data_IF_596352659076
#
_entry.id   IF_596352659076
#
_cell.length_a   1.000
_cell.length_b   1.000
_cell.length_c   1.000
_cell.angle_alpha   90.00
_cell.angle_beta   90.00
_cell.angle_gamma   90.00
#
_symmetry.space_group_name_H-M   'P 1'
#
loop_
_entity.id
_entity.type
_entity.pdbx_description
1 polymer ?
#
# COMPACT_ATOMS: atom_id res chain seq x y z
N UNK A 1 33.14 -26.06 3.54
CA UNK A 1 32.01 -25.56 5.23
C UNK A 1 30.67 -25.78 4.07
N UNK A 2 29.79 -26.50 5.09
CA UNK A 2 28.69 -27.01 4.31
C UNK A 2 27.28 -25.69 4.11
N UNK A 3 26.70 -25.73 3.55
CA UNK A 3 25.86 -24.52 3.37
C UNK A 3 24.26 -24.81 4.14
N UNK A 4 23.79 -24.22 4.87
CA UNK A 4 22.72 -24.64 5.51
C UNK A 4 21.40 -23.70 4.98
N UNK A 5 20.64 -24.63 4.42
CA UNK A 5 19.14 -24.25 3.83
C UNK A 5 18.07 -24.34 4.71
N UNK A 6 17.52 -22.73 5.43
CA UNK A 6 16.85 -22.80 5.73
C UNK A 6 15.70 -22.34 5.59
N UNK A 7 14.44 -21.55 6.12
CA UNK A 7 12.91 -21.42 5.62
C UNK A 7 12.86 -20.30 6.50
N UNK A 8 13.36 -19.10 5.56
CA UNK A 8 12.91 -18.18 6.26
C UNK A 8 11.13 -17.36 6.06
N UNK A 9 11.11 -16.67 7.21
CA UNK A 9 9.29 -15.75 7.06
C UNK A 9 9.14 -15.14 6.43
N UNK A 10 8.09 -14.74 5.35
CA UNK A 10 7.88 -13.53 4.21
C UNK A 10 8.20 -12.42 5.75
N UNK A 11 8.66 -11.18 4.95
CA UNK A 11 9.09 -10.05 5.35
C UNK A 11 7.73 -9.30 5.63
N UNK A 12 6.84 -9.40 5.88
CA UNK A 12 5.10 -8.94 6.36
C UNK A 12 4.83 -8.74 7.44
N UNK A 13 4.46 -8.14 8.61
CA UNK A 13 4.17 -7.71 9.25
C UNK A 13 3.02 -6.76 9.38
N UNK A 14 1.72 -7.48 10.49
CA UNK A 14 0.72 -6.49 10.68
C UNK A 14 0.80 -5.04 11.64
N UNK A 15 0.70 -4.20 11.41
CA UNK A 15 0.35 -3.24 12.06
C UNK A 15 -1.38 -3.17 13.07
N UNK A 16 -1.47 -2.23 14.21
CA UNK A 16 -2.12 -2.50 15.08
C UNK A 16 -3.42 -2.07 14.82
N UNK A 17 -3.32 -1.71 13.61
CA UNK A 17 -5.12 -1.43 12.78
C UNK A 17 -5.54 -2.40 11.82
N UNK A 18 -4.26 -3.39 11.26
CA UNK A 18 -4.60 -4.78 10.53
C UNK A 18 -4.10 -4.91 9.34
N UNK A 19 -3.22 -3.61 9.15
CA UNK A 19 -2.43 -3.46 7.61
C UNK A 19 -0.97 -4.10 7.46
N UNK A 20 -0.99 -4.98 6.14
CA UNK A 20 0.23 -5.61 6.21
C UNK A 20 1.31 -4.60 5.72
N UNK A 21 2.37 -4.42 6.16
CA UNK A 21 3.52 -3.51 6.04
C UNK A 21 4.64 -4.77 5.56
N UNK A 22 5.54 -4.07 4.74
CA UNK A 22 6.54 -4.87 4.38
C UNK A 22 8.02 -4.59 4.88
N UNK A 23 8.66 -5.92 5.54
CA UNK A 23 9.93 -5.49 6.04
C UNK A 23 9.59 -4.52 7.60
N UNK A 24 10.75 -3.50 7.47
CA UNK A 24 10.75 -2.92 8.56
C UNK A 24 10.38 -1.27 8.23
N UNK A 25 9.46 -1.27 6.92
CA UNK A 25 8.92 -0.27 6.15
C UNK A 25 7.52 0.18 6.49
N UNK A 26 6.97 1.33 6.09
CA UNK A 26 5.23 1.70 5.74
C UNK A 26 5.48 1.43 4.44
N UNK A 27 5.76 0.49 3.94
CA UNK A 27 5.06 0.44 2.30
C UNK A 27 4.38 -0.74 2.49
N UNK A 28 3.18 -0.89 2.17
CA UNK A 28 1.79 -1.93 2.37
C UNK A 28 2.11 -2.98 1.67
N UNK A 29 1.71 -4.07 1.68
CA UNK A 29 1.71 -5.21 0.98
C UNK A 29 0.56 -4.86 -0.24
N UNK A 30 -0.37 -4.14 -0.17
CA UNK A 30 -1.31 -3.38 -1.18
C UNK A 30 -0.68 -2.84 -2.23
N UNK A 31 0.82 -2.18 -1.76
CA UNK A 31 1.37 -1.50 -2.85
C UNK A 31 2.37 -2.50 -3.80
N UNK A 32 2.97 -3.38 -3.09
CA UNK A 32 4.27 -3.73 -3.81
C UNK A 32 3.21 -4.66 -4.83
N UNK A 33 2.25 -5.30 -4.33
CA UNK A 33 1.32 -6.37 -5.42
C UNK A 33 0.65 -5.52 -6.47
N UNK A 34 0.12 -4.58 -5.59
CA UNK A 34 -0.38 -3.29 -6.96
C UNK A 34 0.62 -3.20 -8.09
N UNK A 35 1.59 -2.69 -7.88
CA UNK A 35 2.69 -2.40 -8.87
C UNK A 35 2.84 -3.33 -9.61
N UNK A 36 3.58 -4.94 -8.97
CA UNK A 36 3.76 -6.30 -9.56
C UNK A 36 2.77 -6.42 -10.22
N UNK A 37 1.56 -6.25 -10.56
CA UNK A 37 0.69 -6.72 -11.02
C UNK A 37 0.21 -5.75 -12.34
N UNK A 38 0.98 -4.79 -12.30
CA UNK A 38 0.80 -3.51 -13.49
C UNK A 38 2.15 -3.88 -14.33
N UNK A 39 3.22 -5.30 -14.06
CA UNK A 39 3.90 -5.44 -14.68
C UNK A 39 5.46 -4.98 -14.17
N UNK A 40 5.42 -4.54 -13.12
CA UNK A 40 6.47 -3.72 -12.24
C UNK A 40 7.70 -4.82 -11.94
N UNK A 41 8.75 -4.95 -12.34
CA UNK A 41 9.82 -5.80 -11.85
C UNK A 41 10.43 -5.57 -10.48
N UNK A 42 10.90 -6.46 -9.27
CA UNK A 42 11.15 -6.48 -8.27
C UNK A 42 11.91 -4.91 -7.98
N UNK A 43 12.74 -5.23 -9.08
CA UNK A 43 14.17 -3.69 -9.28
C UNK A 43 13.50 -2.55 -9.52
N UNK A 44 12.51 -2.36 -10.60
CA UNK A 44 11.64 -1.32 -10.50
C UNK A 44 10.94 -0.79 -9.31
N UNK A 45 10.31 -1.61 -8.43
CA UNK A 45 9.54 -1.63 -7.14
C UNK A 45 10.81 -1.00 -6.33
N UNK A 46 11.87 -1.77 -6.41
CA UNK A 46 12.61 -0.57 -5.18
C UNK A 46 13.35 0.48 -5.52
N UNK A 47 13.00 0.62 -6.71
CA UNK A 47 13.70 2.24 -7.26
C UNK A 47 12.91 2.94 -6.91
N UNK A 48 11.42 2.97 -7.09
CA UNK A 48 9.98 3.60 -7.21
C UNK A 48 9.91 3.61 -5.50
N UNK A 49 10.43 2.46 -4.34
CA UNK A 49 10.40 2.63 -2.74
C UNK A 49 11.47 2.64 -1.97
N UNK A 50 12.50 3.51 -2.24
CA UNK A 50 13.56 3.31 -2.23
C UNK A 50 13.94 2.74 -0.65
N UNK A 51 13.09 3.04 0.22
CA UNK A 51 13.07 2.35 1.88
C UNK A 51 12.57 0.71 1.83
N UNK A 52 12.57 0.18 0.75
CA UNK A 52 12.38 -1.24 0.60
C UNK A 52 13.86 -2.03 0.41
N UNK A 53 14.12 -3.30 0.94
CA UNK A 53 14.79 -4.10 0.05
C UNK A 53 14.83 -5.05 -0.67
N UNK A 54 15.44 -4.69 -1.78
CA UNK A 54 15.41 -5.46 -3.30
C UNK A 54 14.89 -7.15 -2.68
N UNK A 55 15.77 -7.45 -1.68
CA UNK A 55 15.23 -8.72 -1.33
C UNK A 55 14.21 -9.32 -0.34
N UNK A 56 13.61 -7.91 0.35
CA UNK A 56 12.41 -7.97 1.21
C UNK A 56 10.94 -7.88 -0.14
N UNK A 57 11.21 -7.48 -1.47
CA UNK A 57 10.47 -6.87 -2.25
C UNK A 57 10.64 -8.67 -3.29
N UNK A 58 11.21 -9.37 -2.93
CA UNK A 58 11.37 -10.64 -3.67
C UNK A 58 10.47 -11.38 -2.96
N UNK A 59 10.92 -11.61 -1.82
CA UNK A 59 10.31 -12.70 -0.78
C UNK A 59 8.58 -12.26 -0.36
N UNK A 60 8.28 -10.75 -0.80
CA UNK A 60 6.66 -10.54 -0.60
C UNK A 60 6.20 -10.77 -1.44
N UNK A 61 7.12 -10.99 -3.08
CA UNK A 61 6.25 -11.65 -4.42
C UNK A 61 5.91 -13.12 -4.26
N UNK A 62 6.80 -13.81 -3.99
CA UNK A 62 6.85 -15.50 -3.90
C UNK A 62 5.74 -15.66 -2.06
N UNK A 63 5.74 -14.85 -1.38
CA UNK A 63 4.15 -15.26 -0.52
C UNK A 63 2.98 -14.63 -1.52
N UNK A 64 3.04 -13.50 -2.31
CA UNK A 64 1.84 -13.36 -2.80
C UNK A 64 1.69 -14.46 -3.81
N UNK A 65 2.77 -14.35 -4.97
CA UNK A 65 2.31 -15.96 -5.64
C UNK A 65 1.65 -17.05 -5.14
N UNK A 66 2.27 -16.85 -3.70
CA UNK A 66 1.60 -18.61 -3.57
C UNK A 66 0.36 -18.63 -2.77
N UNK A 67 0.07 -17.20 -2.15
CA UNK A 67 -0.82 -17.41 -1.49
C UNK A 67 -2.05 -16.10 -1.59
N UNK A 68 -2.20 -16.10 -3.54
CA UNK A 68 -2.96 -15.48 -4.55
C UNK A 68 -4.29 -14.78 -3.67
N UNK A 69 -4.90 -16.15 -3.51
CA UNK A 69 -6.29 -15.90 -3.09
C UNK A 69 -6.66 -15.26 -1.47
N UNK A 70 -5.60 -15.35 -0.93
CA UNK A 70 -6.19 -14.96 0.40
C UNK A 70 -5.66 -13.71 0.78
N UNK A 71 -4.64 -13.18 -0.04
CA UNK A 71 -4.07 -11.52 -0.43
C UNK A 71 -4.72 -11.28 -0.99
N UNK A 72 -5.57 -11.41 -2.21
CA UNK A 72 -6.62 -10.86 -3.13
C UNK A 72 -7.73 -10.44 -1.78
N UNK A 73 -8.49 -11.48 -1.53
CA UNK A 73 -9.42 -11.52 0.03
C UNK A 73 -9.49 -10.13 0.79
N UNK A 74 -7.96 -10.39 1.39
CA UNK A 74 -7.40 -9.21 1.92
C UNK A 74 -7.45 -7.58 1.42
N UNK A 75 -6.85 -7.68 0.02
CA UNK A 75 -7.36 -6.69 -0.55
C UNK A 75 -8.07 -6.12 -0.97
N UNK A 76 -9.39 -6.68 -1.30
CA UNK A 76 -10.43 -6.93 -1.42
C UNK A 76 -11.23 -6.11 -0.44
N UNK A 77 -11.08 -6.54 1.29
CA UNK A 77 -11.79 -6.14 2.18
C UNK A 77 -11.26 -4.50 2.72
N UNK A 78 -9.66 -4.55 2.32
CA UNK A 78 -9.59 -2.95 2.80
C UNK A 78 -9.79 -2.22 1.60
N UNK A 79 -9.70 -2.32 0.26
CA UNK A 79 -10.65 -2.04 -0.18
C UNK A 79 -12.27 -1.22 -0.22
N UNK A 80 -12.73 -2.34 -0.24
CA UNK A 80 -13.96 -2.16 0.68
C UNK A 80 -14.15 -0.90 1.47
N UNK A 81 -13.35 -0.81 3.09
CA UNK A 81 -13.38 -0.61 4.46
C UNK A 81 -12.30 0.96 3.72
N UNK A 82 -12.26 0.84 2.94
CA UNK A 82 -11.35 2.17 1.97
C UNK A 82 -12.54 3.50 1.37
N UNK A 83 -12.95 2.74 0.74
CA UNK A 83 -14.19 3.38 0.49
C UNK A 83 -15.46 3.77 1.13
N UNK A 84 -15.81 2.51 2.32
CA UNK A 84 -16.79 3.02 3.42
C UNK A 84 -16.37 4.22 4.16
N UNK A 85 -15.28 4.47 4.36
CA UNK A 85 -14.42 5.69 5.46
C UNK A 85 -14.37 6.59 4.31
N UNK A 86 -14.22 6.96 2.80
CA UNK A 86 -14.29 7.60 2.12
C UNK A 86 -16.02 8.77 1.99
N UNK A 87 -16.84 7.68 2.38
CA UNK A 87 -18.24 7.73 1.47
C UNK A 87 -18.72 8.29 2.54
N UNK A 88 -18.09 8.05 4.19
CA UNK A 88 -18.89 8.58 5.65
C UNK A 88 -18.57 9.88 5.47
N UNK A 89 -16.85 9.81 5.30
CA UNK A 89 -16.41 11.56 5.02
C UNK A 89 -16.90 12.30 4.12
N UNK A 90 -17.47 11.86 3.03
CA UNK A 90 -17.68 12.82 1.99
C UNK A 90 -18.90 13.57 2.88
N UNK A 91 -19.49 12.43 2.94
CA UNK A 91 -21.46 12.79 3.72
C UNK A 91 -21.24 13.60 4.67
N UNK A 92 -20.25 13.67 5.72
CA UNK A 92 -19.97 14.46 6.49
C UNK A 92 -19.47 16.07 6.79
N UNK A 93 -18.18 16.07 5.38
CA UNK A 93 -17.50 17.11 5.27
C UNK A 93 -17.90 17.03 3.77
N UNK A 94 -19.02 18.23 3.31
CA UNK A 94 -19.28 18.85 2.29
C UNK A 94 -17.99 19.62 1.40
N UNK A 95 -17.22 18.81 0.42
CA UNK A 95 -15.73 18.92 0.02
C UNK A 95 -16.68 20.24 -1.50
N UNK A 96 -17.30 20.21 -1.96
CA UNK A 96 -17.91 21.83 -2.60
C UNK A 96 -17.53 22.99 -2.10
N UNK A 97 -18.07 23.13 -0.79
CA UNK A 97 -18.21 24.04 -0.03
C UNK A 97 -16.76 24.66 0.71
N UNK A 98 -15.95 23.15 0.96
CA UNK A 98 -14.39 23.48 1.02
C UNK A 98 -13.32 24.20 0.00
N UNK A 99 -13.93 23.45 -1.26
CA UNK A 99 -13.30 23.87 -2.60
C UNK A 99 -13.70 25.40 -2.88
N UNK A 100 -14.99 25.94 -2.65
CA UNK A 100 -15.16 27.26 -3.38
C UNK A 100 -14.51 27.93 -2.25
N UNK A 101 -14.56 27.75 -0.91
CA UNK A 101 -14.36 29.03 -0.24
C UNK A 101 -12.43 28.98 0.08
N UNK A 102 -11.56 27.93 -1.13
CA UNK A 102 -10.55 27.87 -0.83
C UNK A 102 -9.96 28.77 -2.26
N UNK A 103 -11.17 28.58 -3.17
CA UNK A 103 -10.74 29.24 -4.62
C UNK A 103 -11.02 31.04 -4.16
N UNK A 104 -11.81 31.18 -3.41
CA UNK A 104 -12.42 32.65 -3.29
C UNK A 104 -10.77 33.17 -2.25
N UNK A 105 -10.59 32.66 -1.74
CA UNK A 105 -9.57 32.91 -1.11
C UNK A 105 -8.40 33.09 -1.74
N UNK A 106 -8.59 32.32 -2.87
CA UNK A 106 -6.78 32.41 -3.55
C UNK A 106 -6.86 33.57 -4.36
N UNK A 107 -8.53 34.12 -5.14
CA UNK A 107 -8.54 35.18 -5.76
C UNK A 107 -8.52 36.47 -4.86
N UNK A 108 -9.10 36.57 -3.94
CA UNK A 108 -8.67 37.82 -2.51
C UNK A 108 -7.36 37.95 -2.27
N UNK A 109 -6.32 36.73 -2.59
CA UNK A 109 -4.70 36.90 -2.56
C UNK A 109 -4.37 37.49 -3.43
N UNK A 110 -4.57 37.14 -4.92
CA UNK A 110 -3.86 37.22 -6.66
C UNK A 110 -4.53 38.67 -6.52
N UNK A 111 -5.41 39.46 -5.85
CA UNK A 111 -6.14 40.59 -6.29
C UNK A 111 -5.37 41.87 -5.10
#
# INVERSE_FOLDING_TARGET
MPLAIVAESAPLQANQDGVVLVGKTRVTLDTVVYVFNQGATAEEIVYRYPSLNLADIYATIAFYLKHQSEVEAYLQQRQQQSQEIRAMNQARFDPQNLRDRLLTRKAEQEA
#
